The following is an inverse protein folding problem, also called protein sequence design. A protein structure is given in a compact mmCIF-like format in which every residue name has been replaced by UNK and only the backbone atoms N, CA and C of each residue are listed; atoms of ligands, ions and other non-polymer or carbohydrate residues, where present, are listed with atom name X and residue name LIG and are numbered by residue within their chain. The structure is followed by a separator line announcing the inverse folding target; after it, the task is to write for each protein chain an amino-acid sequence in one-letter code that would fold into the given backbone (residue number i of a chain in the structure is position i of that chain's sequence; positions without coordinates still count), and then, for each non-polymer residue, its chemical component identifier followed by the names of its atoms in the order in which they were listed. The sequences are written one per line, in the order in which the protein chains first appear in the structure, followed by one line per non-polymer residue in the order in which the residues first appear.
data_IF_947561061427
#
_entry.id   IF_947561061427
#
_cell.length_a   1.000
_cell.length_b   1.000
_cell.length_c   1.000
_cell.angle_alpha   90.00
_cell.angle_beta   90.00
_cell.angle_gamma   90.00
#
_symmetry.space_group_name_H-M   'P 1'
#
loop_
_entity.id
_entity.type
_entity.pdbx_description
1 polymer ?
#
# COMPACT_ATOMS: atom_id res chain seq x y z
N UNK A 1 -51.50 -19.53 -23.39
CA UNK A 1 -50.44 -19.82 -22.56
C UNK A 1 -49.35 -19.35 -22.90
N UNK A 2 -48.72 -18.17 -23.22
CA UNK A 2 -47.75 -17.82 -23.71
C UNK A 2 -47.36 -16.75 -22.45
N UNK A 3 -45.64 -17.99 -21.78
CA UNK A 3 -44.72 -17.05 -20.59
C UNK A 3 -43.94 -16.29 -21.23
N UNK A 4 -44.00 -14.95 -20.51
CA UNK A 4 -43.41 -14.14 -21.10
C UNK A 4 -41.76 -14.00 -19.76
N UNK A 5 -40.67 -14.15 -20.57
CA UNK A 5 -39.25 -14.25 -20.05
C UNK A 5 -39.09 -13.07 -19.63
N UNK A 6 -38.89 -12.70 -18.44
CA UNK A 6 -38.25 -11.45 -18.17
C UNK A 6 -36.63 -11.62 -18.51
N UNK A 7 -35.71 -10.65 -19.74
CA UNK A 7 -34.61 -10.37 -19.51
C UNK A 7 -34.06 -9.68 -18.73
N UNK A 8 -33.23 -10.09 -17.53
CA UNK A 8 -32.92 -9.40 -16.78
C UNK A 8 -31.20 -8.85 -17.73
N UNK A 9 -30.91 -7.46 -17.43
CA UNK A 9 -30.40 -6.82 -18.11
C UNK A 9 -28.91 -7.06 -17.21
N UNK A 10 -28.17 -7.79 -17.58
CA UNK A 10 -26.87 -8.02 -17.01
C UNK A 10 -25.71 -6.89 -17.37
N UNK A 11 -25.81 -6.11 -16.47
CA UNK A 11 -24.90 -5.02 -16.52
C UNK A 11 -23.23 -5.64 -16.34
N UNK A 12 -22.90 -5.83 -17.51
CA UNK A 12 -21.53 -6.13 -17.32
C UNK A 12 -20.76 -4.62 -17.15
N UNK A 13 -20.70 -4.35 -16.02
CA UNK A 13 -18.83 -3.56 -15.84
C UNK A 13 -17.79 -3.98 -16.70
N UNK A 14 -17.78 -3.18 -17.92
CA UNK A 14 -16.24 -3.29 -18.55
C UNK A 14 -15.33 -2.14 -17.50
N UNK A 15 -14.79 -2.58 -17.06
CA UNK A 15 -13.43 -2.15 -16.74
C UNK A 15 -12.64 -1.54 -18.08
N UNK A 16 -11.78 -0.93 -18.53
CA UNK A 16 -11.16 -0.40 -19.16
C UNK A 16 -9.79 -0.94 -18.87
N UNK A 17 -9.42 -2.37 -19.47
CA UNK A 17 -8.03 -2.92 -19.26
C UNK A 17 -7.38 -1.82 -19.45
N UNK A 18 -6.06 -1.40 -18.29
CA UNK A 18 -4.97 -0.84 -18.27
C UNK A 18 -4.00 -2.58 -18.47
N UNK A 19 -3.83 -2.05 -19.64
CA UNK A 19 -2.91 -3.55 -20.23
C UNK A 19 -1.62 -3.61 -20.20
N UNK A 20 -1.18 -2.59 -19.22
CA UNK A 20 0.35 -2.66 -19.87
C UNK A 20 1.27 -2.32 -18.15
N UNK A 21 0.71 -2.53 -16.70
CA UNK A 21 1.04 -2.99 -15.45
C UNK A 21 0.63 -4.06 -14.68
N UNK A 22 1.55 -4.47 -13.61
CA UNK A 22 1.45 -5.49 -12.59
C UNK A 22 -0.65 -5.24 -12.07
N UNK A 23 -0.68 -6.47 -11.88
CA UNK A 23 -1.98 -6.84 -11.83
C UNK A 23 -1.82 -7.86 -10.45
N UNK A 24 -2.17 -7.17 -9.64
CA UNK A 24 -2.70 -8.07 -7.79
C UNK A 24 -3.80 -8.72 -8.29
N UNK A 25 -3.74 -10.06 -8.19
CA UNK A 25 -4.51 -11.06 -8.57
C UNK A 25 -4.70 -11.40 -6.79
N UNK A 26 -6.32 -11.27 -6.39
CA UNK A 26 -6.67 -11.92 -4.94
C UNK A 26 -7.09 -12.87 -5.62
N UNK A 27 -6.66 -14.57 -4.63
CA UNK A 27 -7.08 -15.71 -5.14
C UNK A 27 -8.28 -16.17 -3.31
N UNK A 28 -8.92 -16.26 -3.20
CA UNK A 28 -10.03 -16.83 -2.11
C UNK A 28 -9.69 -18.28 -1.92
N UNK A 29 -9.24 -19.13 -2.74
CA UNK A 29 -9.07 -20.50 -2.59
C UNK A 29 -8.77 -21.14 -1.28
N UNK A 30 -7.89 -20.33 -0.12
CA UNK A 30 -7.60 -20.61 0.72
C UNK A 30 -8.33 -19.93 2.04
N UNK A 31 -9.31 -19.07 1.29
CA UNK A 31 -10.62 -18.60 2.56
C UNK A 31 -11.51 -19.48 2.73
N UNK A 32 -11.01 -20.73 3.63
CA UNK A 32 -12.12 -21.98 3.69
C UNK A 32 -12.89 -21.54 4.81
N UNK A 33 -12.54 -20.30 5.80
CA UNK A 33 -13.16 -20.30 6.63
C UNK A 33 -14.72 -19.43 5.99
N UNK A 34 -14.82 -18.65 4.89
CA UNK A 34 -15.69 -17.92 4.24
C UNK A 34 -15.28 -16.38 4.90
N UNK A 35 -14.25 -15.64 5.42
CA UNK A 35 -14.21 -14.29 5.75
C UNK A 35 -14.60 -13.22 5.00
N UNK A 36 -14.25 -13.14 4.18
CA UNK A 36 -14.68 -12.86 2.87
C UNK A 36 -16.11 -12.82 2.58
N UNK A 37 -17.19 -13.28 2.95
CA UNK A 37 -18.28 -13.93 2.85
C UNK A 37 -19.22 -14.13 4.05
N UNK A 38 -19.37 -15.34 3.69
CA UNK A 38 -20.79 -15.54 4.73
C UNK A 38 -20.21 -15.77 5.98
N UNK A 39 -19.18 -16.63 5.93
CA UNK A 39 -18.15 -17.10 7.48
C UNK A 39 -17.49 -15.56 8.49
N UNK A 40 -17.55 -14.25 7.82
CA UNK A 40 -17.29 -13.47 8.62
C UNK A 40 -17.73 -13.27 10.33
N UNK A 41 -17.20 -12.92 11.32
CA UNK A 41 -17.59 -12.37 12.65
C UNK A 41 -18.77 -11.55 12.82
N UNK A 42 -18.97 -10.89 11.87
CA UNK A 42 -19.90 -9.61 11.97
C UNK A 42 -20.68 -9.99 10.81
N UNK A 43 -21.10 -11.09 10.49
CA UNK A 43 -21.76 -11.78 9.04
C UNK A 43 -21.51 -11.04 8.06
N UNK A 44 -22.59 -11.83 6.99
CA UNK A 44 -21.96 -12.13 5.15
C UNK A 44 -22.11 -10.28 4.65
N UNK A 45 -22.78 -9.74 5.15
CA UNK A 45 -22.70 -7.76 4.40
C UNK A 45 -21.13 -7.42 5.26
N UNK A 46 -20.75 -7.78 6.20
CA UNK A 46 -19.63 -7.37 6.71
C UNK A 46 -18.72 -8.04 5.81
N UNK A 47 -18.60 -9.60 5.50
CA UNK A 47 -17.76 -9.92 4.78
C UNK A 47 -17.58 -9.54 3.50
N UNK A 48 -18.97 -9.25 2.54
CA UNK A 48 -19.07 -8.72 1.54
C UNK A 48 -17.60 -7.41 1.12
N UNK A 49 -18.13 -6.34 2.21
CA UNK A 49 -17.75 -5.24 2.75
C UNK A 49 -16.18 -5.38 2.73
N UNK A 50 -16.09 -6.23 3.38
CA UNK A 50 -14.42 -6.62 3.57
C UNK A 50 -13.87 -7.25 2.40
N UNK A 51 -14.54 -7.80 1.40
CA UNK A 51 -14.04 -8.53 0.29
C UNK A 51 -13.41 -6.79 -1.11
N UNK A 52 -14.60 -6.23 -0.74
CA UNK A 52 -14.65 -5.14 -1.52
C UNK A 52 -13.32 -4.23 -1.46
N UNK A 53 -13.20 -4.05 0.08
CA UNK A 53 -12.16 -2.99 0.66
C UNK A 53 -10.82 -3.55 0.37
N UNK A 54 -10.56 -4.94 0.15
CA UNK A 54 -9.33 -5.64 0.13
C UNK A 54 -9.03 -5.32 -1.78
N UNK A 55 -10.14 -5.54 -2.52
CA UNK A 55 -9.87 -5.62 -3.78
C UNK A 55 -10.00 -4.43 -4.32
N UNK A 56 -10.29 -3.01 -3.23
CA UNK A 56 -9.93 -1.88 -3.58
C UNK A 56 -8.54 -1.48 -3.24
N UNK A 57 -7.54 -1.87 -2.37
CA UNK A 57 -6.60 -1.69 -1.99
C UNK A 57 -5.67 -2.60 -3.18
N UNK A 58 -6.39 -3.88 -3.84
CA UNK A 58 -4.95 -4.23 -4.69
C UNK A 58 -5.83 -3.73 -5.99
N UNK A 59 -6.50 -3.29 -6.63
CA UNK A 59 -6.82 -2.16 -7.47
C UNK A 59 -5.97 -0.93 -7.29
N UNK A 60 -5.66 -0.54 -6.24
CA UNK A 60 -5.22 0.81 -6.15
C UNK A 60 -3.43 0.33 -6.17
N UNK A 61 -3.19 -0.44 -5.64
CA UNK A 61 -1.69 -0.62 -5.30
C UNK A 61 -1.16 -1.17 -7.00
N UNK A 62 -1.95 -2.28 -7.82
CA UNK A 62 -1.71 -2.05 -8.96
C UNK A 62 -1.70 -1.50 -9.85
N UNK A 63 -2.46 -0.20 -10.08
CA UNK A 63 -2.60 0.98 -10.71
C UNK A 63 -0.86 1.99 -10.28
N UNK A 64 -1.04 1.28 -9.18
CA UNK A 64 0.40 2.30 -8.98
C UNK A 64 1.62 2.31 -9.25
N UNK A 65 1.27 0.37 -9.68
CA UNK A 65 2.60 -0.17 -10.51
C UNK A 65 3.02 -0.10 -12.13
N UNK A 66 3.92 0.29 -12.40
CA UNK A 66 3.94 0.57 -13.83
C UNK A 66 5.06 -0.96 -14.06
N UNK A 67 5.48 -1.52 -14.04
CA UNK A 67 5.68 -2.57 -13.93
C UNK A 67 5.54 -3.93 -15.12
N UNK A 68 6.20 -4.23 -16.25
CA UNK A 68 5.79 -5.32 -16.95
C UNK A 68 6.28 -6.59 -16.55
N UNK A 69 5.35 -7.81 -15.78
CA UNK A 69 5.70 -8.95 -15.34
C UNK A 69 5.88 -10.14 -16.60
N UNK A 70 6.94 -10.55 -16.79
CA UNK A 70 6.66 -11.92 -17.64
C UNK A 70 6.04 -13.04 -17.25
N UNK A 71 5.42 -13.62 -17.67
CA UNK A 71 4.75 -15.35 -17.28
C UNK A 71 5.55 -15.90 -16.59
N UNK A 72 5.26 -16.64 -15.64
CA UNK A 72 5.79 -17.95 -15.27
C UNK A 72 5.56 -19.12 -15.60
N UNK A 73 5.26 -20.04 -16.49
CA UNK A 73 5.24 -21.29 -16.84
C UNK A 73 6.59 -22.20 -17.18
N UNK A 74 6.08 -23.93 -16.84
CA UNK A 74 7.11 -24.67 -16.85
C UNK A 74 7.22 -25.29 -18.47
N UNK A 75 8.75 -25.14 -18.89
CA UNK A 75 8.95 -25.22 -20.25
C UNK A 75 8.41 -27.57 -20.78
N UNK A 76 8.21 -27.54 -21.75
CA UNK A 76 7.57 -28.57 -21.74
C UNK A 76 8.90 -29.55 -22.27
N UNK A 77 8.43 -31.34 -21.41
CA UNK A 77 10.29 -31.83 -21.47
C UNK A 77 11.09 -31.78 -22.79
N UNK A 78 11.96 -31.67 -23.25
CA UNK A 78 13.02 -31.99 -24.18
C UNK A 78 12.99 -33.42 -24.21
N UNK A 79 13.11 -34.16 -25.64
CA UNK A 79 13.29 -35.37 -26.19
C UNK A 79 14.68 -35.31 -26.97
N UNK A 80 15.63 -36.01 -26.48
CA UNK A 80 16.46 -35.83 -27.62
C UNK A 80 16.35 -36.69 -28.51
N UNK A 81 16.44 -36.07 -30.26
CA UNK A 81 16.21 -36.84 -31.66
C UNK A 81 16.98 -37.69 -31.89
N UNK A 82 18.43 -37.64 -31.39
CA UNK A 82 19.68 -38.14 -31.57
C UNK A 82 20.12 -39.24 -30.99
N UNK A 83 19.55 -39.49 -29.61
CA UNK A 83 20.40 -40.14 -28.21
C UNK A 83 19.04 -40.39 -27.42
N UNK A 84 19.37 -41.16 -26.35
CA UNK A 84 18.13 -41.42 -25.43
C UNK A 84 17.53 -40.71 -24.49
N UNK A 85 18.46 -39.12 -24.79
CA UNK A 85 18.20 -38.19 -23.31
C UNK A 85 16.54 -37.46 -23.12
N UNK A 86 16.28 -37.49 -21.84
CA UNK A 86 14.82 -36.72 -21.83
C UNK A 86 15.68 -35.49 -20.45
N UNK A 87 14.79 -34.42 -20.87
CA UNK A 87 15.19 -33.60 -20.22
C UNK A 87 13.83 -32.82 -19.12
N UNK A 88 13.64 -32.58 -17.83
CA UNK A 88 12.30 -31.79 -17.39
C UNK A 88 12.73 -30.85 -16.63
N UNK A 89 11.96 -29.89 -16.60
CA UNK A 89 11.80 -29.07 -15.44
C UNK A 89 10.46 -28.78 -14.45
N UNK A 90 11.08 -28.50 -13.53
CA UNK A 90 9.69 -28.28 -12.61
C UNK A 90 9.73 -26.92 -11.78
N UNK A 91 8.67 -26.19 -11.80
CA UNK A 91 9.12 -25.36 -10.45
C UNK A 91 8.19 -25.03 -9.32
N UNK A 92 8.30 -24.87 -8.54
CA UNK A 92 6.99 -24.50 -7.23
C UNK A 92 7.32 -23.20 -6.59
N UNK A 93 5.77 -22.99 -6.13
CA UNK A 93 5.63 -21.81 -5.56
C UNK A 93 4.68 -22.18 -3.99
N UNK A 94 5.34 -21.86 -3.07
CA UNK A 94 5.28 -21.97 -1.38
C UNK A 94 5.04 -20.29 -0.77
N UNK A 95 4.06 -20.75 0.12
CA UNK A 95 3.39 -19.81 1.22
C UNK A 95 2.77 -20.15 2.28
N UNK A 96 3.08 -19.07 3.50
CA UNK A 96 1.95 -19.33 4.64
C UNK A 96 0.81 -19.48 3.87
N UNK A 97 0.05 -20.98 4.49
CA UNK A 97 -1.76 -21.42 4.49
C UNK A 97 -2.28 -20.32 5.03
N UNK A 98 -3.31 -18.87 4.59
CA UNK A 98 -3.46 -18.13 5.29
C UNK A 98 -4.45 -18.57 6.44
N UNK A 99 -5.39 -19.69 6.19
CA UNK A 99 -5.57 -20.26 7.22
C UNK A 99 -5.34 -21.42 8.10
N UNK A 100 -4.55 -22.51 7.43
CA UNK A 100 -3.95 -23.10 8.61
C UNK A 100 -2.21 -22.86 9.16
N UNK A 101 -1.75 -21.60 8.53
CA UNK A 101 -0.38 -20.53 8.95
C UNK A 101 0.46 -22.26 8.84
N UNK A 102 0.25 -23.35 8.04
CA UNK A 102 1.62 -23.79 7.57
C UNK A 102 1.69 -23.74 6.08
N UNK A 103 3.36 -24.13 5.77
CA UNK A 103 3.40 -23.96 4.69
C UNK A 103 2.93 -24.39 3.42
N UNK A 104 1.71 -23.89 2.16
CA UNK A 104 1.42 -24.74 1.15
C UNK A 104 2.80 -25.06 0.10
N UNK A 105 2.96 -25.51 -0.54
CA UNK A 105 3.31 -25.70 -1.79
C UNK A 105 2.98 -26.30 -2.95
N UNK A 106 2.63 -25.52 -4.25
CA UNK A 106 1.67 -25.63 -5.09
C UNK A 106 3.14 -26.23 -6.41
N UNK A 107 3.07 -26.79 -7.48
CA UNK A 107 3.96 -27.41 -8.52
C UNK A 107 3.42 -26.76 -9.85
N UNK A 108 4.02 -26.41 -10.53
CA UNK A 108 3.69 -25.62 -11.77
C UNK A 108 2.31 -25.24 -12.44
N UNK A 109 2.26 -24.41 -11.62
CA UNK A 109 1.40 -23.30 -11.84
C UNK A 109 1.38 -22.30 -12.90
N UNK A 110 0.99 -21.77 -13.27
CA UNK A 110 0.56 -20.68 -14.26
C UNK A 110 0.81 -19.47 -13.72
N UNK A 111 1.52 -18.61 -14.13
CA UNK A 111 1.24 -17.40 -13.49
C UNK A 111 1.24 -16.51 -14.64
N UNK A 112 -0.02 -15.99 -15.23
CA UNK A 112 -0.21 -15.26 -16.34
C UNK A 112 0.91 -13.80 -16.39
N UNK A 113 1.52 -13.32 -17.46
CA UNK A 113 1.39 -12.28 -17.85
C UNK A 113 1.33 -11.13 -16.69
N UNK A 114 2.04 -9.76 -16.09
CA UNK A 114 1.86 -8.92 -15.18
C UNK A 114 1.14 -9.71 -14.12
N UNK A 115 0.38 -10.92 -13.70
CA UNK A 115 -0.02 -11.76 -12.32
C UNK A 115 0.82 -11.26 -11.20
N UNK A 116 0.30 -10.54 -10.07
CA UNK A 116 0.90 -10.85 -8.64
C UNK A 116 0.27 -11.36 -7.66
N UNK A 117 -0.09 -12.82 -7.58
CA UNK A 117 -1.41 -13.34 -6.82
C UNK A 117 -0.69 -13.87 -5.34
N UNK A 118 -1.63 -13.19 -4.55
CA UNK A 118 -2.24 -13.24 -4.00
C UNK A 118 -3.27 -14.43 -2.64
N UNK A 119 -2.53 -15.49 -2.38
CA UNK A 119 -3.22 -16.11 -1.50
C UNK A 119 -4.63 -15.62 -0.07
N UNK A 120 -5.42 -15.38 -0.01
CA UNK A 120 -6.11 -14.68 0.70
C UNK A 120 -7.29 -15.83 1.76
N UNK A 121 -6.95 -15.90 2.82
CA UNK A 121 -7.70 -16.43 3.88
C UNK A 121 -7.89 -15.15 4.84
N UNK A 122 -8.41 -16.52 6.35
CA UNK A 122 -8.23 -15.89 7.77
C UNK A 122 -8.36 -16.92 8.82
N UNK A 123 -7.68 -16.72 9.79
CA UNK A 123 -7.78 -17.88 10.91
C UNK A 123 -7.11 -17.01 12.09
N UNK A 124 -7.62 -17.10 13.18
CA UNK A 124 -6.83 -16.63 14.58
C UNK A 124 -5.68 -16.59 14.50
N UNK A 125 -5.20 -15.25 15.05
CA UNK A 125 -4.28 -14.36 14.87
C UNK A 125 -3.83 -14.27 17.00
N UNK A 126 -2.84 -14.43 17.19
CA UNK A 126 -2.72 -14.58 18.70
C UNK A 126 -1.65 -12.79 19.09
N UNK A 127 -2.44 -12.70 20.27
CA UNK A 127 -1.69 -11.50 20.64
C UNK A 127 -2.57 -10.08 19.98
N UNK A 128 -1.66 -8.87 19.67
CA UNK A 128 -2.39 -8.04 19.21
C UNK A 128 -2.10 -7.75 17.55
N UNK A 129 -1.99 -8.60 16.99
CA UNK A 129 -1.90 -9.15 15.48
C UNK A 129 -3.41 -9.34 14.68
N UNK A 130 -3.21 -8.09 13.89
CA UNK A 130 -4.74 -8.56 13.41
C UNK A 130 -5.06 -9.19 11.89
N UNK A 131 -3.67 -8.99 10.95
CA UNK A 131 -3.15 -9.52 9.89
C UNK A 131 -1.95 -9.74 9.81
N UNK A 132 -2.00 -10.89 8.92
CA UNK A 132 -0.35 -11.15 8.48
C UNK A 132 -0.32 -11.27 6.44
N UNK A 133 0.44 -10.43 6.50
CA UNK A 133 0.75 -10.82 5.00
C UNK A 133 2.19 -11.03 4.64
N UNK A 134 3.01 -11.25 3.73
CA UNK A 134 3.99 -11.94 3.05
C UNK A 134 4.09 -12.00 1.56
N UNK A 135 5.64 -11.85 0.99
CA UNK A 135 5.43 -12.69 -0.18
C UNK A 135 6.24 -14.26 -0.09
N UNK A 136 5.78 -14.96 -1.22
CA UNK A 136 5.80 -16.28 -1.60
C UNK A 136 7.44 -16.66 -1.86
N UNK A 137 7.75 -17.79 -1.04
CA UNK A 137 8.67 -18.62 -1.72
C UNK A 137 8.81 -19.17 -2.95
N UNK A 138 9.82 -19.73 -3.90
CA UNK A 138 9.98 -20.33 -5.17
C UNK A 138 11.01 -21.01 -4.97
N UNK A 139 11.13 -22.20 -5.80
CA UNK A 139 11.92 -23.41 -6.12
C UNK A 139 11.59 -23.89 -7.40
N UNK A 140 13.00 -24.00 -8.52
CA UNK A 140 12.79 -24.93 -9.92
C UNK A 140 13.97 -26.33 -9.35
N UNK A 141 14.16 -26.72 -10.77
CA UNK A 141 14.58 -27.91 -11.11
C UNK A 141 14.72 -28.39 -12.74
N UNK A 142 15.92 -28.47 -12.72
CA UNK A 142 16.19 -29.20 -14.06
C UNK A 142 16.92 -30.80 -13.67
N UNK A 143 16.15 -31.60 -14.16
CA UNK A 143 16.68 -32.65 -14.20
C UNK A 143 16.53 -33.81 -15.30
N UNK A 144 17.85 -33.49 -16.09
CA UNK A 144 18.51 -33.70 -17.39
C UNK A 144 18.73 -35.33 -17.01
N UNK A 145 18.43 -36.59 -18.07
CA UNK A 145 18.43 -38.19 -17.77
C UNK A 145 18.98 -38.47 -19.28
N UNK A 146 20.00 -39.37 -19.25
CA UNK A 146 20.26 -39.85 -20.60
C UNK A 146 22.06 -38.87 -20.95
N UNK A 147 21.51 -39.51 -22.35
CA UNK A 147 22.60 -38.42 -23.33
C UNK A 147 22.00 -37.64 -23.93
N UNK A 148 23.06 -36.58 -24.58
CA UNK A 148 22.44 -35.27 -25.45
C UNK A 148 23.63 -35.05 -26.68
N UNK A 149 23.66 -34.67 -27.50
CA UNK A 149 24.82 -33.74 -28.49
C UNK A 149 24.84 -32.95 -27.97
N UNK A 150 25.97 -31.99 -28.22
CA UNK A 150 26.63 -30.75 -28.18
C UNK A 150 25.65 -29.76 -28.74
N UNK A 151 25.11 -29.70 -29.60
CA UNK A 151 23.63 -28.60 -29.67
C UNK A 151 22.53 -28.78 -28.78
N UNK A 152 22.19 -29.81 -29.04
CA UNK A 152 21.17 -30.46 -27.52
C UNK A 152 21.09 -29.62 -26.35
N UNK A 153 22.68 -29.79 -25.82
CA UNK A 153 23.45 -29.43 -24.70
C UNK A 153 23.05 -27.79 -24.21
N UNK A 154 23.39 -27.11 -25.47
CA UNK A 154 23.35 -25.53 -25.82
C UNK A 154 21.60 -25.50 -25.85
N UNK A 155 21.00 -26.02 -26.25
CA UNK A 155 19.23 -25.66 -26.21
C UNK A 155 18.85 -25.91 -24.51
N UNK A 156 18.95 -27.10 -24.27
CA UNK A 156 18.74 -27.60 -22.65
C UNK A 156 19.23 -25.93 -22.14
N UNK A 157 20.54 -25.84 -22.11
CA UNK A 157 21.06 -24.26 -21.37
C UNK A 157 19.98 -23.21 -21.70
N UNK A 158 19.62 -23.16 -22.72
CA UNK A 158 19.33 -21.59 -23.03
C UNK A 158 17.48 -21.59 -22.68
N UNK A 159 17.22 -23.11 -23.23
CA UNK A 159 15.88 -23.04 -22.09
C UNK A 159 15.33 -23.09 -20.45
N UNK A 160 16.74 -23.67 -19.80
CA UNK A 160 17.01 -23.84 -18.22
C UNK A 160 17.07 -22.12 -18.43
N UNK A 161 18.73 -21.33 -18.86
CA UNK A 161 18.22 -19.86 -18.81
C UNK A 161 17.18 -18.89 -18.57
N UNK A 162 16.31 -19.38 -19.75
CA UNK A 162 14.85 -18.65 -20.08
C UNK A 162 13.88 -19.08 -18.65
N UNK A 163 14.02 -20.38 -18.04
CA UNK A 163 13.33 -21.00 -17.20
C UNK A 163 13.63 -20.53 -15.99
N UNK A 164 14.51 -20.38 -15.56
CA UNK A 164 15.57 -19.75 -14.47
C UNK A 164 14.96 -18.04 -14.19
N UNK A 165 15.44 -17.60 -14.91
CA UNK A 165 14.85 -16.33 -15.43
C UNK A 165 13.80 -15.48 -15.05
N UNK A 166 12.28 -16.86 -15.85
CA UNK A 166 11.22 -16.42 -15.68
C UNK A 166 10.65 -17.08 -14.42
N UNK A 167 11.02 -17.73 -13.64
CA UNK A 167 10.95 -17.57 -11.77
C UNK A 167 11.22 -16.60 -11.09
N UNK A 168 12.68 -16.50 -11.10
CA UNK A 168 13.53 -15.51 -10.40
C UNK A 168 13.17 -14.16 -10.67
N UNK A 169 13.08 -13.54 -11.80
CA UNK A 169 13.35 -11.88 -12.62
C UNK A 169 12.07 -11.45 -13.40
N UNK A 170 11.15 -12.44 -13.82
CA UNK A 170 10.07 -12.27 -14.81
C UNK A 170 10.38 -10.57 -15.56
N UNK A 171 11.63 -10.80 -15.88
CA UNK A 171 11.33 -10.37 -17.28
C UNK A 171 12.60 -8.51 -16.63
N UNK A 172 12.41 -8.42 -15.22
CA UNK A 172 13.24 -7.38 -14.31
C UNK A 172 14.73 -7.35 -14.50
N UNK A 173 15.07 -6.19 -14.41
CA UNK A 173 16.38 -6.09 -13.95
C UNK A 173 17.25 -7.41 -13.23
N UNK A 174 18.35 -7.54 -12.58
CA UNK A 174 18.96 -8.24 -11.88
C UNK A 174 19.13 -7.31 -10.41
N UNK A 175 18.45 -8.08 -9.40
CA UNK A 175 18.81 -7.51 -7.98
C UNK A 175 17.58 -6.78 -8.25
N UNK A 176 16.56 -6.26 -9.13
CA UNK A 176 15.25 -5.73 -8.60
C UNK A 176 14.16 -7.46 -8.05
N UNK A 177 13.28 -6.69 -7.07
CA UNK A 177 12.17 -7.60 -6.52
C UNK A 177 10.81 -7.99 -7.67
N UNK A 178 10.84 -8.68 -8.15
CA UNK A 178 10.18 -9.52 -9.06
C UNK A 178 9.19 -10.80 -8.67
N UNK A 179 8.68 -10.92 -7.38
CA UNK A 179 8.16 -12.09 -7.18
C UNK A 179 7.07 -12.69 -8.20
N UNK A 180 6.66 -13.66 -7.96
CA UNK A 180 5.26 -14.23 -8.23
C UNK A 180 4.28 -13.83 -7.42
N UNK A 181 4.32 -13.98 -6.36
CA UNK A 181 3.02 -13.68 -5.38
C UNK A 181 3.57 -13.77 -3.96
N UNK A 182 2.43 -13.94 -3.15
CA UNK A 182 1.96 -13.71 -1.42
C UNK A 182 1.21 -14.38 -0.80
N UNK A 183 1.02 -14.27 0.02
CA UNK A 183 -0.36 -14.60 1.02
C UNK A 183 -0.87 -12.71 1.96
N UNK A 184 -1.97 -13.48 2.74
CA UNK A 184 -2.64 -12.75 3.12
C UNK A 184 -3.40 -13.50 4.19
N UNK A 185 -3.58 -13.36 5.32
CA UNK A 185 -4.44 -13.60 6.36
C UNK A 185 -4.60 -12.49 7.51
N UNK A 186 -6.14 -12.89 7.30
CA UNK A 186 -6.73 -11.64 8.11
C UNK A 186 -7.09 -12.26 9.82
N UNK A 187 -7.13 -11.49 11.22
CA UNK A 187 -8.05 -11.91 11.58
C UNK A 187 -8.97 -12.00 11.92
N UNK A 188 -9.65 -13.59 12.58
CA UNK A 188 -10.97 -14.08 12.61
C UNK A 188 -11.70 -14.46 13.72
N UNK A 189 -10.95 -13.86 15.18
CA UNK A 189 -10.94 -14.58 16.12
C UNK A 189 -12.49 -13.56 16.75
N UNK A 190 -12.53 -12.35 16.20
CA UNK A 190 -13.96 -11.68 16.73
C UNK A 190 -13.34 -10.24 17.47
N UNK A 191 -12.41 -10.42 18.16
CA UNK A 191 -11.86 -9.49 19.08
C UNK A 191 -11.32 -8.25 18.35
N UNK A 192 -11.23 -8.36 17.03
CA UNK A 192 -10.88 -7.29 15.91
C UNK A 192 -11.85 -6.50 15.79
N UNK A 193 -12.23 -4.86 16.00
CA UNK A 193 -13.64 -4.44 16.16
C UNK A 193 -13.16 -3.66 14.81
N UNK A 194 -13.91 -4.10 13.71
CA UNK A 194 -13.46 -3.92 12.16
C UNK A 194 -13.89 -2.66 12.14
N UNK A 195 -13.68 -2.06 11.44
CA UNK A 195 -14.46 -0.79 9.92
C UNK A 195 -13.87 -0.92 9.03
N UNK A 196 -14.87 -2.25 8.18
CA UNK A 196 -14.71 -2.59 7.00
C UNK A 196 -14.61 -1.75 5.82
N UNK A 197 -15.45 -0.78 5.81
CA UNK A 197 -16.03 0.15 4.82
C UNK A 197 -14.92 1.00 4.46
N UNK A 198 -14.33 1.08 3.17
CA UNK A 198 -13.40 1.95 2.65
C UNK A 198 -14.36 3.26 2.44
N UNK A 199 -15.22 4.06 1.81
CA UNK A 199 -15.54 4.51 1.56
C UNK A 199 -15.95 5.69 2.65
N UNK A 200 -16.45 4.97 3.80
CA UNK A 200 -16.53 5.85 5.13
C UNK A 200 -15.52 5.98 6.13
N UNK A 201 -15.58 7.29 6.79
CA UNK A 201 -14.70 7.31 8.04
C UNK A 201 -14.67 6.39 9.26
N UNK A 202 -13.85 5.69 9.06
CA UNK A 202 -13.49 5.13 10.11
C UNK A 202 -14.11 5.25 11.55
N UNK A 203 -15.24 4.96 12.40
CA UNK A 203 -15.17 5.41 13.84
C UNK A 203 -14.19 5.22 14.77
N UNK A 204 -13.92 6.46 15.80
CA UNK A 204 -13.14 6.50 16.61
C UNK A 204 -12.46 5.16 17.48
N UNK A 205 -13.06 4.27 17.65
CA UNK A 205 -13.18 3.19 18.31
C UNK A 205 -12.77 1.62 17.52
N UNK A 206 -12.67 1.88 16.30
CA UNK A 206 -12.63 0.80 15.00
C UNK A 206 -11.22 0.42 15.37
N UNK A 207 -10.86 -0.54 14.61
CA UNK A 207 -9.43 -0.57 13.56
C UNK A 207 -9.73 -0.52 12.24
N UNK A 208 -9.47 -0.08 11.22
CA UNK A 208 -9.56 0.75 9.62
C UNK A 208 -9.20 -0.55 8.89
N UNK A 209 -9.93 -1.36 8.18
CA UNK A 209 -9.36 -2.67 7.62
C UNK A 209 -8.99 -2.29 6.39
N UNK A 210 -9.08 -1.08 5.38
CA UNK A 210 -8.63 -0.33 4.44
C UNK A 210 -6.81 -0.58 4.63
N UNK A 211 -6.50 0.23 5.80
CA UNK A 211 -5.33 0.70 6.60
C UNK A 211 -4.35 -0.94 6.81
N UNK A 212 -4.94 -1.61 7.34
CA UNK A 212 -4.90 -3.37 7.37
C UNK A 212 -4.20 -4.12 6.10
N UNK A 213 -5.18 -4.18 5.20
CA UNK A 213 -4.89 -4.64 4.32
C UNK A 213 -4.16 -3.85 3.11
N UNK A 214 -3.81 -2.65 2.75
CA UNK A 214 -2.60 -1.94 2.09
C UNK A 214 -1.48 -2.45 2.87
N UNK A 215 -1.26 -2.05 4.36
CA UNK A 215 0.05 -2.43 5.27
C UNK A 215 0.35 -3.91 4.29
N UNK A 216 -0.48 -5.06 4.68
CA UNK A 216 0.27 -6.25 4.47
C UNK A 216 0.19 -6.55 3.15
N UNK A 217 -0.91 -6.20 2.23
CA UNK A 217 -0.26 -5.85 0.69
C UNK A 217 1.47 -5.42 0.28
N UNK A 218 1.76 -4.19 1.07
CA UNK A 218 3.18 -4.05 0.60
C UNK A 218 4.16 -4.79 1.22
N UNK A 219 3.86 -5.97 2.12
CA UNK A 219 4.58 -6.65 2.75
C UNK A 219 4.50 -7.97 1.71
N UNK A 220 3.48 -7.91 1.37
CA UNK A 220 3.46 -8.74 -0.01
C UNK A 220 4.39 -8.41 -1.05
N UNK A 221 4.49 -7.30 -1.23
CA UNK A 221 5.53 -6.61 -2.23
C UNK A 221 6.99 -6.85 -2.02
N UNK A 222 7.30 -7.08 -0.90
CA UNK A 222 8.79 -7.44 -0.80
C UNK A 222 9.16 -6.11 0.78
N UNK A 223 8.34 -5.39 0.67
CA UNK A 223 8.54 -4.76 1.54
C UNK A 223 9.05 -4.90 2.99
N UNK A 224 10.43 -5.28 3.36
CA UNK A 224 10.26 -5.10 5.18
C UNK A 224 10.52 -6.87 4.70
N UNK A 225 10.14 -7.61 3.84
CA UNK A 225 10.21 -9.54 3.78
C UNK A 225 11.15 -9.77 2.70
N UNK A 226 11.50 -9.26 1.55
CA UNK A 226 12.29 -9.75 0.41
C UNK A 226 14.04 -9.07 0.93
N UNK A 227 14.89 -9.95 0.10
CA UNK A 227 16.21 -9.77 -0.06
C UNK A 227 17.07 -8.09 -0.02
N UNK A 228 16.23 -7.18 -1.19
CA UNK A 228 16.27 -6.67 -1.52
C UNK A 228 16.51 -5.12 -0.82
N UNK A 229 15.26 -5.55 0.36
CA UNK A 229 14.95 -4.68 1.63
C UNK A 229 16.10 -5.04 2.69
N UNK A 230 16.46 -6.12 2.97
CA UNK A 230 17.50 -6.47 3.64
C UNK A 230 18.86 -6.05 3.48
N UNK A 231 19.07 -6.15 2.45
CA UNK A 231 20.25 -5.60 2.25
C UNK A 231 20.10 -4.05 1.96
N UNK A 232 19.19 -3.39 2.23
CA UNK A 232 19.23 -2.12 2.09
C UNK A 232 19.09 -1.45 3.36
N UNK A 233 18.92 -2.63 4.53
CA UNK A 233 18.89 -2.48 6.07
C UNK A 233 20.54 -2.62 6.62
N UNK A 234 21.11 -1.36 7.15
CA UNK A 234 22.35 -0.88 8.08
C UNK A 234 22.15 -0.39 8.93
N UNK A 235 22.85 -0.94 10.41
CA UNK A 235 22.28 -0.46 11.92
C UNK A 235 21.32 0.21 11.96
N UNK A 236 20.19 -0.11 11.37
CA UNK A 236 18.77 -0.02 12.06
C UNK A 236 18.39 1.06 11.08
N UNK A 237 18.78 1.08 9.92
CA UNK A 237 18.76 2.86 8.98
C UNK A 237 18.75 1.73 7.78
N UNK A 238 17.09 2.51 7.24
CA UNK A 238 17.26 1.89 5.64
C UNK A 238 17.68 3.19 4.68
N UNK A 239 18.66 2.02 3.61
CA UNK A 239 19.85 3.09 3.12
C UNK A 239 19.20 3.08 1.62
N UNK A 240 17.92 3.15 0.92
CA UNK A 240 17.48 3.34 -0.29
C UNK A 240 17.48 4.34 -0.12
N UNK A 241 18.05 5.34 -1.78
CA UNK A 241 18.15 6.42 -2.38
C UNK A 241 16.62 7.23 -2.42
N UNK A 242 15.42 6.55 -2.77
CA UNK A 242 14.09 7.00 -3.31
C UNK A 242 13.77 7.46 -1.78
N UNK A 243 13.47 6.61 -0.96
CA UNK A 243 13.22 6.47 0.61
C UNK A 243 13.61 8.24 1.41
N UNK A 244 15.40 7.70 1.23
CA UNK A 244 16.35 8.66 1.62
C UNK A 244 15.65 10.29 1.17
N UNK A 245 15.61 10.46 -0.10
CA UNK A 245 14.87 11.62 -0.78
C UNK A 245 13.71 11.80 -0.45
N UNK A 246 12.90 11.48 0.14
CA UNK A 246 11.41 11.21 0.62
C UNK A 246 11.19 11.58 1.82
N UNK A 247 12.11 11.53 2.78
CA UNK A 247 12.17 11.45 4.23
C UNK A 247 13.13 12.34 4.64
N UNK A 248 13.15 13.51 3.42
CA UNK A 248 13.46 14.70 3.47
C UNK A 248 15.36 14.86 3.86
N UNK A 249 15.91 13.93 3.26
CA UNK A 249 17.48 13.83 3.40
C UNK A 249 17.90 13.24 4.06
N UNK A 250 16.91 12.63 4.99
CA UNK A 250 17.57 11.95 6.33
C UNK A 250 17.12 10.47 6.17
N UNK A 251 17.91 9.35 6.17
CA UNK A 251 18.11 8.00 6.29
C UNK A 251 16.70 7.63 7.64
N UNK A 252 15.87 6.97 7.15
CA UNK A 252 14.53 6.56 7.52
C UNK A 252 14.80 5.44 9.10
N UNK A 253 14.55 5.38 10.32
CA UNK A 253 14.84 4.28 11.06
C UNK A 253 13.76 2.85 10.67
N UNK A 254 14.34 2.18 10.87
CA UNK A 254 13.66 0.73 10.70
C UNK A 254 13.36 0.18 11.93
N UNK A 255 12.78 -0.71 12.36
CA UNK A 255 12.37 -1.68 13.37
C UNK A 255 12.03 -2.86 12.34
N UNK A 256 12.87 -4.02 12.66
CA UNK A 256 12.45 -5.15 11.38
C UNK A 256 12.17 -5.18 10.31
N UNK A 257 10.71 -5.20 9.72
CA UNK A 257 10.16 -5.10 8.86
C UNK A 257 9.78 -4.01 8.59
N UNK A 258 9.88 -3.01 9.25
CA UNK A 258 8.63 -2.06 9.44
C UNK A 258 9.74 -0.25 9.43
N UNK A 259 8.98 0.88 9.49
CA UNK A 259 9.84 1.80 9.55
C UNK A 259 9.41 2.33 11.26
N UNK A 260 10.03 2.67 11.81
CA UNK A 260 10.23 2.66 13.57
C UNK A 260 8.74 3.66 13.43
N UNK A 261 8.55 3.44 14.88
CA UNK A 261 7.33 3.87 15.23
C UNK A 261 6.91 5.15 15.42
N UNK A 262 5.85 5.91 14.58
CA UNK A 262 5.34 7.36 15.06
C UNK A 262 6.45 7.93 13.48
N UNK A 263 6.75 7.71 12.70
CA UNK A 263 7.53 7.76 11.38
C UNK A 263 6.41 8.59 10.46
N UNK A 264 6.61 9.57 10.07
CA UNK A 264 5.63 10.33 9.67
C UNK A 264 6.48 10.91 8.06
N UNK A 265 4.99 10.75 6.99
CA UNK A 265 5.39 10.89 5.74
C UNK A 265 3.72 11.83 4.95
N UNK A 266 4.03 12.06 3.71
CA UNK A 266 2.86 12.41 3.33
C UNK A 266 2.04 11.19 2.69
N UNK A 267 0.77 11.20 2.60
CA UNK A 267 -0.22 10.48 1.78
C UNK A 267 0.69 10.37 -0.10
N UNK A 268 0.32 9.19 -0.38
CA UNK A 268 1.09 9.46 -1.65
C UNK A 268 0.57 9.86 -3.11
N UNK A 269 1.07 10.76 -3.77
CA UNK A 269 0.06 12.30 -4.44
C UNK A 269 -0.92 13.14 -3.77
N UNK A 270 -0.02 13.22 -2.99
CA UNK A 270 -0.60 14.91 -2.03
C UNK A 270 0.18 15.33 -0.95
N UNK A 271 -0.14 16.10 -0.37
CA UNK A 271 0.67 17.19 0.45
C UNK A 271 0.31 17.12 2.08
N UNK A 272 -0.34 16.21 2.19
CA UNK A 272 -1.23 15.55 3.01
C UNK A 272 -0.50 14.74 4.22
N UNK A 273 -0.08 15.39 5.29
CA UNK A 273 0.70 14.60 6.28
C UNK A 273 -0.23 13.29 6.83
N UNK A 274 0.75 12.11 7.08
CA UNK A 274 0.35 11.02 8.05
C UNK A 274 1.05 10.23 8.66
N UNK A 275 0.87 9.49 9.43
CA UNK A 275 1.82 8.49 9.79
C UNK A 275 2.29 7.70 8.83
N UNK A 276 3.29 6.81 8.16
CA UNK A 276 3.75 5.59 7.04
C UNK A 276 2.85 4.75 7.71
N UNK A 277 1.75 4.43 6.44
CA UNK A 277 1.28 3.01 6.30
C UNK A 277 1.83 1.85 7.04
N UNK A 278 3.50 1.81 6.79
CA UNK A 278 4.29 0.69 7.11
C UNK A 278 4.59 0.84 8.72
N UNK A 279 4.16 1.60 9.73
CA UNK A 279 4.28 1.77 10.66
C UNK A 279 3.90 0.58 11.30
N UNK A 280 4.68 -0.17 12.61
CA UNK A 280 4.53 -1.16 13.11
C UNK A 280 3.10 -0.99 13.93
N UNK A 281 2.63 0.23 13.93
CA UNK A 281 1.07 0.32 14.93
C UNK A 281 0.10 0.86 14.05
N UNK A 282 -1.24 0.29 14.21
CA UNK A 282 -2.30 0.63 13.93
C UNK A 282 -3.37 1.52 14.81
N UNK A 283 -3.10 2.77 14.75
CA UNK A 283 -4.07 3.37 15.91
C UNK A 283 -5.71 3.22 15.43
N UNK A 284 -6.69 2.80 16.06
CA UNK A 284 -8.29 3.11 16.44
C UNK A 284 -8.52 4.50 15.58
N UNK A 285 -9.66 4.21 14.56
CA UNK A 285 -10.45 5.47 14.02
C UNK A 285 -9.28 6.52 13.45
N UNK A 286 -8.66 6.07 12.94
CA UNK A 286 -7.70 6.88 11.76
C UNK A 286 -7.89 5.90 10.37
N UNK A 287 -8.18 6.07 9.30
CA UNK A 287 -7.39 5.44 8.18
C UNK A 287 -6.18 6.55 7.42
N UNK A 288 -5.03 4.70 7.55
CA UNK A 288 -3.95 5.09 6.94
C UNK A 288 -3.65 4.51 5.68
N UNK A 289 -3.07 5.42 4.48
CA UNK A 289 -3.19 5.09 3.00
C UNK A 289 -1.95 4.89 2.72
N UNK A 290 -1.15 4.59 1.64
CA UNK A 290 0.26 4.08 1.28
C UNK A 290 1.12 6.13 1.33
N UNK A 291 2.08 5.68 2.21
CA UNK A 291 2.72 7.35 1.93
C UNK A 291 3.82 7.08 1.21
N UNK A 292 4.56 8.39 0.77
CA UNK A 292 5.52 8.74 -0.25
C UNK A 292 6.63 7.50 0.26
N UNK A 293 6.61 7.81 1.59
CA UNK A 293 8.06 7.13 2.11
C UNK A 293 7.75 5.57 1.96
N UNK A 294 7.23 5.18 1.53
CA UNK A 294 6.26 4.02 1.64
C UNK A 294 6.66 3.09 0.10
N UNK A 295 6.08 4.02 -0.88
CA UNK A 295 6.22 3.91 -1.85
C UNK A 295 7.72 4.14 -2.75
N UNK A 296 8.59 4.89 -2.14
CA UNK A 296 9.97 5.74 -2.33
C UNK A 296 10.84 4.27 -1.86
N UNK A 297 10.19 3.65 -0.94
CA UNK A 297 10.97 2.17 -0.54
C UNK A 297 10.95 0.92 -1.53
N UNK A 298 9.54 1.01 -1.77
CA UNK A 298 9.34 -0.18 -3.41
C UNK A 298 10.15 0.61 -4.09
N UNK A 299 10.27 1.53 -4.54
CA UNK A 299 11.04 2.12 -5.91
C UNK A 299 12.56 1.45 -5.22
N UNK A 300 13.08 1.63 -4.25
CA UNK A 300 14.39 1.43 -3.68
C UNK A 300 14.57 -0.46 -3.71
N UNK A 301 13.72 -1.16 -3.67
CA UNK A 301 13.23 -2.15 -3.73
C UNK A 301 13.35 -3.02 -5.15
N UNK A 302 12.97 -2.16 -6.36
CA UNK A 302 12.98 -2.30 -7.89
C UNK A 302 11.50 -2.05 -8.43
N UNK A 303 10.68 -2.07 -7.69
CA UNK A 303 9.26 -1.92 -8.09
C UNK A 303 9.34 -0.09 -9.02
N UNK A 304 8.93 -0.14 -10.06
CA UNK A 304 8.55 1.33 -11.00
C UNK A 304 7.08 1.45 -10.17
N UNK A 305 6.91 2.85 -9.30
CA UNK A 305 5.91 3.15 -8.78
C UNK A 305 5.74 4.33 -9.03
N UNK A 306 4.23 4.44 -9.38
CA UNK A 306 3.55 5.88 -10.30
C UNK A 306 2.82 7.10 -8.60
N UNK A 307 3.22 8.20 -8.24
CA UNK A 307 2.25 8.65 -7.36
C UNK A 307 0.82 8.91 -7.26
N UNK A 308 0.02 7.79 -7.32
CA UNK A 308 -1.25 7.91 -7.70
C UNK A 308 -1.92 8.01 -6.04
N UNK A 309 -2.69 9.08 -6.13
CA UNK A 309 -3.27 9.34 -5.19
C UNK A 309 -4.47 8.36 -4.59
N UNK A 310 -4.54 7.59 -3.30
CA UNK A 310 -5.34 6.72 -3.01
C UNK A 310 -6.47 7.06 -2.26
N UNK A 311 -6.71 8.34 -2.19
CA UNK A 311 -7.75 9.19 -1.88
C UNK A 311 -8.93 8.99 -2.55
N UNK A 312 -10.42 9.31 -2.65
CA UNK A 312 -11.28 9.09 -3.82
C UNK A 312 -10.99 9.96 -4.56
N UNK A 313 -10.57 10.54 -5.76
CA UNK A 313 -10.83 12.26 -6.66
C UNK A 313 -10.79 13.11 -6.02
N UNK A 314 -10.60 14.31 -5.80
CA UNK A 314 -11.02 15.11 -4.68
C UNK A 314 -11.80 15.78 -5.18
N UNK A 315 -12.79 16.11 -4.35
CA UNK A 315 -13.80 16.46 -4.54
C UNK A 315 -13.77 17.13 -5.97
N UNK A 316 -14.36 16.76 -7.17
CA UNK A 316 -13.82 17.51 -8.32
C UNK A 316 -13.94 19.06 -8.26
N UNK A 317 -12.67 19.68 -8.32
CA UNK A 317 -12.35 21.14 -8.04
C UNK A 317 -11.96 21.09 -6.87
N UNK A 318 -11.66 20.78 -5.82
CA UNK A 318 -10.84 21.02 -4.56
C UNK A 318 -9.21 20.53 -4.95
N UNK A 319 -8.56 21.58 -5.67
CA UNK A 319 -7.79 21.29 -6.34
C UNK A 319 -6.62 21.28 -5.07
N UNK A 320 -6.38 22.01 -4.41
CA UNK A 320 -5.97 21.82 -3.08
C UNK A 320 -5.90 20.76 -2.35
N UNK A 321 -6.61 19.71 -1.85
CA UNK A 321 -6.86 18.81 -1.16
C UNK A 321 -7.32 18.92 0.16
N UNK A 322 -7.95 20.76 0.22
CA UNK A 322 -8.67 20.73 1.86
C UNK A 322 -9.53 20.29 2.26
N UNK A 323 -10.00 19.68 1.35
CA UNK A 323 -11.48 19.14 1.27
C UNK A 323 -13.07 19.96 1.30
N UNK A 324 -12.15 21.17 0.86
CA UNK A 324 -13.33 22.43 0.27
C UNK A 324 -13.42 22.63 -0.86
N UNK A 325 -14.26 23.06 -1.66
CA UNK A 325 -14.13 23.82 -3.13
C UNK A 325 -13.90 24.91 -3.16
N UNK A 326 -12.94 26.09 -2.78
CA UNK A 326 -13.15 27.13 -2.76
C UNK A 326 -11.76 27.98 -3.24
N UNK A 327 -12.29 29.69 -2.60
CA UNK A 327 -11.20 31.04 -3.55
C UNK A 327 -9.69 29.86 -3.55
N UNK A 328 -9.34 29.35 -2.91
CA UNK A 328 -8.05 28.61 -2.53
C UNK A 328 -7.53 27.65 -3.89
N UNK A 329 -8.29 26.94 -4.09
CA UNK A 329 -8.12 25.86 -5.11
C UNK A 329 -8.50 27.01 -6.55
N UNK A 330 -9.08 27.87 -6.60
CA UNK A 330 -9.28 28.55 -8.10
C UNK A 330 -7.82 29.15 -8.22
N UNK A 331 -7.04 29.73 -7.15
CA UNK A 331 -5.40 30.35 -7.06
C UNK A 331 -4.41 29.47 -7.42
N UNK A 332 -4.95 28.01 -7.42
CA UNK A 332 -3.90 26.67 -7.69
C UNK A 332 -4.01 26.41 -9.34
N UNK A 333 -5.15 26.39 -9.54
CA UNK A 333 -5.64 26.44 -11.19
C UNK A 333 -4.91 27.46 -11.73
N UNK A 334 -5.05 28.92 -11.46
CA UNK A 334 -4.91 29.82 -12.06
C UNK A 334 -3.39 29.93 -12.18
N UNK A 335 -2.81 30.09 -10.96
CA UNK A 335 -1.16 29.85 -11.22
C UNK A 335 -0.65 28.56 -12.41
N UNK A 336 -1.33 27.55 -12.29
CA UNK A 336 -0.83 26.42 -12.92
C UNK A 336 -1.35 25.91 -14.70
N UNK A 337 -2.19 27.17 -14.58
CA UNK A 337 -3.18 27.04 -16.00
C UNK A 337 -1.77 26.81 -17.07
N UNK A 338 -2.11 25.67 -18.26
CA UNK A 338 -1.74 25.49 -19.22
C UNK A 338 -0.62 23.94 -19.21
N UNK A 339 -0.39 23.77 -17.67
CA UNK A 339 0.50 22.41 -17.64
C UNK A 339 -0.46 21.27 -18.35
N UNK A 340 0.36 20.75 -18.92
CA UNK A 340 0.02 19.16 -19.78
C UNK A 340 -0.41 18.44 -18.83
N UNK A 341 -0.25 18.31 -17.50
CA UNK A 341 -0.64 17.40 -16.54
C UNK A 341 -1.13 17.89 -15.36
N UNK A 342 -2.13 17.20 -14.60
CA UNK A 342 -2.75 17.79 -13.61
C UNK A 342 -2.17 17.48 -11.89
N UNK A 343 -0.81 17.36 -11.85
CA UNK A 343 -0.24 16.78 -10.95
C UNK A 343 -0.07 18.40 -9.71
N UNK A 344 -0.31 19.57 -10.72
CA UNK A 344 0.02 20.51 -9.11
C UNK A 344 -1.55 21.26 -8.96
N UNK A 345 -2.75 20.20 -9.14
CA UNK A 345 -4.26 20.64 -8.79
C UNK A 345 -4.59 19.27 -7.92
N UNK A 346 -3.66 18.62 -7.80
CA UNK A 346 -3.86 16.73 -7.61
C UNK A 346 -4.71 15.92 -7.96
N UNK A 347 -4.32 16.28 -9.16
CA UNK A 347 -5.39 15.29 -10.45
C UNK A 347 -7.02 15.51 -10.23
N UNK A 348 -7.58 16.16 -8.99
CA UNK A 348 -8.86 16.85 -9.06
C UNK A 348 -9.41 17.55 -10.02
N UNK A 349 -8.85 17.42 -11.33
CA UNK A 349 -9.52 18.73 -12.40
C UNK A 349 -9.84 17.41 -13.35
N UNK A 350 -10.26 17.58 -14.62
CA UNK A 350 -11.29 16.59 -15.81
C UNK A 350 -10.10 15.88 -16.83
N UNK A 351 -8.92 15.43 -15.95
CA UNK A 351 -7.97 14.12 -16.36
C UNK A 351 -7.42 14.81 -18.06
N UNK A 352 -7.47 16.33 -18.00
CA UNK A 352 -7.17 16.68 -19.49
C UNK A 352 -5.88 17.64 -19.68
N UNK A 353 -5.16 17.87 -18.57
CA UNK A 353 -4.18 18.63 -18.31
C UNK A 353 -4.76 20.15 -17.59
N UNK A 354 -3.78 20.90 -17.25
CA UNK A 354 -4.36 22.31 -16.24
C UNK A 354 -5.43 23.20 -17.00
N UNK A 355 -6.69 23.09 -17.59
CA UNK A 355 -6.75 23.84 -18.87
C UNK A 355 -8.43 24.75 -18.17
N UNK A 356 -9.18 25.35 -18.98
CA UNK A 356 -10.14 26.24 -19.01
C UNK A 356 -11.82 25.04 -18.84
N UNK A 357 -11.78 23.26 -18.74
CA UNK A 357 -12.77 22.86 -18.39
C UNK A 357 -12.13 22.51 -17.02
N UNK A 358 -10.99 22.60 -16.19
CA UNK A 358 -11.10 22.02 -14.50
C UNK A 358 -11.97 23.64 -14.31
N UNK A 359 -11.21 24.72 -14.34
CA UNK A 359 -11.75 25.93 -14.04
C UNK A 359 -13.87 25.72 -13.90
N UNK A 360 -13.90 25.10 -15.08
CA UNK A 360 -15.66 24.80 -15.16
C UNK A 360 -16.19 23.79 -14.18
N UNK A 361 -15.32 23.12 -13.73
CA UNK A 361 -15.28 22.16 -13.07
C UNK A 361 -15.24 22.41 -11.68
N UNK A 362 -14.31 22.76 -11.01
CA UNK A 362 -14.02 23.65 -10.16
C UNK A 362 -15.26 25.21 -9.78
N UNK A 363 -15.83 25.23 -10.72
CA UNK A 363 -16.79 26.60 -10.89
C UNK A 363 -18.19 25.54 -10.33
N UNK A 364 -18.71 24.67 -10.77
CA UNK A 364 -19.35 23.72 -10.78
C UNK A 364 -19.84 23.22 -9.57
N UNK A 365 -18.32 23.34 -8.78
CA UNK A 365 -18.74 22.26 -7.20
C UNK A 365 -18.17 23.46 -6.42
N UNK A 366 -18.03 24.33 -6.52
CA UNK A 366 -17.59 25.53 -6.03
C UNK A 366 -18.95 26.05 -4.20
N UNK A 367 -18.06 25.46 -3.43
CA UNK A 367 -18.91 25.47 -2.11
C UNK A 367 -19.01 23.93 -1.77
N UNK A 368 -18.81 23.18 -2.05
CA UNK A 368 -18.41 21.53 -1.96
C UNK A 368 -17.70 21.47 -0.79
N UNK A 369 -18.26 20.75 0.11
CA UNK A 369 -17.46 20.30 1.07
C UNK A 369 -17.38 18.42 1.32
N UNK A 370 -15.91 17.94 0.99
CA UNK A 370 -16.10 16.51 1.46
C UNK A 370 -16.14 16.24 2.78
N UNK A 371 -17.09 14.92 3.41
CA UNK A 371 -17.22 15.06 4.58
C UNK A 371 -15.79 14.48 5.50
N UNK A 372 -14.88 14.59 4.55
CA UNK A 372 -13.43 14.37 5.46
C UNK A 372 -12.51 15.46 5.78
N UNK A 373 -13.00 16.98 5.47
CA UNK A 373 -12.89 18.11 6.19
C UNK A 373 -12.61 18.41 8.02
N UNK A 374 -11.39 18.16 8.36
CA UNK A 374 -10.50 17.71 9.52
C UNK A 374 -11.92 18.53 10.14
N UNK A 375 -12.35 18.06 11.29
CA UNK A 375 -12.85 18.96 12.55
C UNK A 375 -11.45 19.39 13.00
N UNK A 376 -10.90 20.25 12.68
CA UNK A 376 -10.36 21.18 13.27
C UNK A 376 -11.18 22.08 14.31
N UNK A 377 -11.46 21.33 15.29
CA UNK A 377 -12.07 22.38 16.69
C UNK A 377 -10.84 22.34 17.36
N UNK A 378 -10.31 23.56 17.27
CA UNK A 378 -9.20 24.09 18.14
C UNK A 378 -9.35 23.57 19.43
N UNK A 379 -8.24 22.47 19.98
CA UNK A 379 -8.27 22.29 21.38
C UNK A 379 -7.44 22.91 21.98
N UNK A 380 -8.10 23.75 22.58
CA UNK A 380 -7.15 24.72 23.76
C UNK A 380 -6.49 23.54 24.17
N UNK A 381 -5.13 23.33 24.08
CA UNK A 381 -4.17 22.46 24.54
C UNK A 381 -4.34 23.64 26.51
N UNK A 382 -4.68 22.67 27.07
CA UNK A 382 -4.31 23.61 28.86
C UNK A 382 -3.25 24.04 29.13
N UNK A 383 -2.40 25.09 28.86
CA UNK A 383 -1.84 25.63 29.40
C UNK A 383 -1.04 24.85 30.86
N UNK A 384 0.41 24.37 30.41
CA UNK A 384 1.05 24.10 31.75
C UNK A 384 0.80 25.01 32.62
N UNK A 385 -0.09 24.73 34.03
CA UNK A 385 0.31 25.86 34.99
C UNK A 385 1.47 26.29 35.25
N UNK A 386 1.75 27.44 34.71
CA UNK A 386 2.31 28.83 34.92
C UNK A 386 1.62 29.37 35.99
N UNK A 387 0.79 29.05 37.00
CA UNK A 387 0.35 29.45 37.85
C UNK A 387 0.82 29.42 39.06
N UNK A 388 2.37 29.87 39.02
CA UNK A 388 2.96 30.46 40.20
C UNK A 388 4.09 31.61 39.98
N UNK A 389 4.29 32.69 39.57
CA UNK A 389 5.16 33.26 40.01
C UNK A 389 4.57 34.95 39.74
N UNK A 390 4.08 35.20 40.71
CA UNK A 390 3.29 36.46 41.05
C UNK A 390 3.59 36.92 42.11
N UNK A 391 4.34 38.24 42.23
CA UNK A 391 4.38 38.88 43.36
C UNK A 391 5.69 38.30 44.04
N UNK A 392 7.17 38.67 44.76
CA UNK A 392 7.71 39.43 45.29
C UNK A 392 8.78 40.63 44.68
N UNK A 393 8.30 41.75 45.11
CA UNK A 393 9.33 42.74 44.55
C UNK A 393 8.55 44.14 44.22
N UNK A 394 7.43 44.46 45.07
CA UNK A 394 7.59 46.24 45.27
C UNK A 394 6.80 46.19 46.22
N UNK A 395 7.57 46.79 47.53
CA UNK A 395 6.90 48.14 48.69
C UNK A 395 8.85 48.01 49.48
N UNK A 396 9.04 49.15 50.21
CA UNK A 396 8.83 50.71 50.18
C UNK A 396 10.25 50.99 50.00
N UNK A 397 10.40 52.25 49.26
CA UNK A 397 11.42 53.48 49.81
C UNK A 397 10.99 54.23 50.95
N UNK A 398 11.31 54.41 51.76
CA UNK A 398 11.48 55.63 53.19
C UNK A 398 12.67 56.04 53.08
N UNK A 399 12.58 57.69 52.69
CA UNK A 399 14.02 58.70 53.09
C UNK A 399 13.94 58.80 54.08
N UNK A 400 15.28 58.47 54.74
CA UNK A 400 15.83 58.96 55.93
C UNK A 400 16.05 60.04 56.10
N UNK A 401 15.32 61.13 56.52
CA UNK A 401 15.17 62.75 57.05
C UNK A 401 15.96 62.11 58.50
N UNK A 402 16.70 63.11 58.80
CA UNK A 402 17.13 63.37 60.52
C UNK A 402 17.00 64.53 60.88
N UNK A 403 16.86 64.42 61.80
CA UNK A 403 16.58 65.35 63.03
C UNK A 403 18.08 65.35 64.13
N UNK A 404 18.28 66.27 64.18
CA UNK A 404 19.08 67.33 64.92
C UNK A 404 18.73 67.25 66.38
N UNK A 405 19.44 66.59 67.23
CA UNK A 405 19.43 66.76 68.49
C UNK A 405 20.37 66.63 69.72
N UNK A 406 21.16 67.56 70.50
CA UNK A 406 21.92 68.07 70.58
C UNK A 406 22.17 68.15 72.65
N UNK A 407 23.17 67.79 73.06
CA UNK A 407 23.72 68.01 74.79
C UNK A 407 23.55 66.39 75.09
N UNK A 408 24.32 65.94 76.19
CA UNK A 408 25.39 66.53 76.88
C UNK A 408 26.74 65.55 76.26
#
# INVERSE_FOLDING_TARGET
MSRHALLGLLCLHFTVAHAAGVQIVLDYTYDTTHFFGSGNPNGAAAGATAKATLEEAARFLSESLEDTLSPISTPDFFRSTVSSGIATWQWSLNFTNPTTASTTTLYDEDIVANEYRIYVGARSLSGSTVAEGGRGGFGYSYNPQGSFSASEISQLDNITDQFISSVTRRGEPEGEFANWGGFLTIDRDGSTDWHYDWTTTPASNKTDFYSVVVHELVHGLGFGTSTQWTDLVTAGKFMGQQAYLANGNVRPSVTGGHWAANTASTIVGTSQSQEASLDPNIDKGQRKYLTTLDAAALRDIGWDVQYLSPLPPGMDGDFNNDGQVDAADYALWRDHRGAATEAAINYNGNGGGIDQSDYNLWRANYGATSAIAATTTPVTAPEPAAGWLVLSGLSLGLPRRRPTGRRL
#
